data_IF_324034334019
#
_entry.id   IF_324034334019
#
_cell.length_a   1.000
_cell.length_b   1.000
_cell.length_c   1.000
_cell.angle_alpha   90.00
_cell.angle_beta   90.00
_cell.angle_gamma   90.00
#
_symmetry.space_group_name_H-M   'P 1'
#
loop_
_entity.id
_entity.type
_entity.pdbx_description
1 polymer ?
#
# COMPACT_ATOMS: atom_id res chain seq x y z
N UNK A 1 11.13 -21.98 -51.22
CA UNK A 1 9.68 -22.59 -50.51
C UNK A 1 9.90 -23.45 -49.28
N UNK A 2 10.68 -24.81 -49.12
CA UNK A 2 10.87 -24.97 -47.92
C UNK A 2 11.29 -24.22 -46.39
N UNK A 3 12.42 -23.18 -46.90
CA UNK A 3 13.00 -22.52 -45.80
C UNK A 3 12.56 -21.31 -45.30
N UNK A 4 11.34 -20.88 -46.22
CA UNK A 4 10.08 -19.93 -45.60
C UNK A 4 9.26 -20.62 -44.87
N UNK A 5 8.98 -21.54 -45.01
CA UNK A 5 7.78 -22.89 -44.09
C UNK A 5 8.66 -23.53 -43.16
N UNK A 6 10.22 -23.57 -42.60
CA UNK A 6 10.64 -23.70 -41.45
C UNK A 6 10.65 -22.21 -41.19
N UNK A 7 10.98 -21.41 -41.55
CA UNK A 7 11.56 -19.82 -40.45
C UNK A 7 9.61 -19.31 -40.10
N UNK A 8 8.81 -19.62 -40.73
CA UNK A 8 7.37 -19.86 -40.53
C UNK A 8 7.05 -20.57 -39.42
N UNK A 9 7.28 -21.46 -39.40
CA UNK A 9 7.18 -22.57 -38.52
C UNK A 9 7.75 -22.65 -36.63
N UNK A 10 9.11 -22.12 -37.23
CA UNK A 10 10.06 -22.19 -36.04
C UNK A 10 9.20 -20.58 -35.31
N UNK A 11 9.14 -19.54 -35.86
CA UNK A 11 8.54 -18.08 -35.39
C UNK A 11 7.09 -18.60 -34.77
N UNK A 12 5.96 -19.47 -35.20
CA UNK A 12 4.92 -19.88 -34.75
C UNK A 12 5.19 -20.41 -33.10
N UNK A 13 6.27 -21.59 -33.40
CA UNK A 13 6.30 -22.15 -32.05
C UNK A 13 7.35 -21.12 -30.82
N UNK A 14 8.16 -20.42 -31.43
CA UNK A 14 8.53 -19.49 -30.85
C UNK A 14 7.55 -18.72 -29.97
N UNK A 15 6.20 -18.20 -30.42
CA UNK A 15 5.22 -17.04 -30.16
C UNK A 15 4.80 -17.77 -29.56
N UNK A 16 4.09 -19.23 -29.61
CA UNK A 16 3.25 -20.09 -28.70
C UNK A 16 4.14 -20.30 -27.84
N UNK A 17 5.65 -20.75 -27.67
CA UNK A 17 6.38 -20.72 -26.12
C UNK A 17 6.05 -19.49 -25.19
N UNK A 18 6.25 -18.14 -26.59
CA UNK A 18 5.96 -17.35 -25.57
C UNK A 18 4.76 -16.74 -24.62
N UNK A 19 3.58 -17.22 -25.21
CA UNK A 19 1.86 -17.03 -25.02
C UNK A 19 2.08 -17.91 -23.69
N UNK A 20 2.38 -19.24 -23.82
CA UNK A 20 2.55 -20.31 -22.89
C UNK A 20 3.16 -19.95 -21.87
N UNK A 21 4.30 -19.04 -21.47
CA UNK A 21 4.82 -18.62 -20.63
C UNK A 21 4.78 -17.40 -20.19
N UNK A 22 3.93 -16.39 -20.47
CA UNK A 22 3.37 -15.48 -20.29
C UNK A 22 1.88 -15.96 -19.54
N UNK A 23 1.15 -16.65 -20.06
CA UNK A 23 -0.16 -17.26 -19.24
C UNK A 23 0.36 -18.06 -18.05
N UNK A 24 1.44 -18.78 -18.40
CA UNK A 24 2.00 -19.46 -17.15
C UNK A 24 2.11 -18.39 -15.99
N UNK A 25 2.89 -17.53 -16.37
CA UNK A 25 3.50 -16.76 -15.03
C UNK A 25 2.11 -16.05 -14.64
N UNK A 26 1.14 -15.49 -15.29
CA UNK A 26 -0.67 -14.80 -14.47
C UNK A 26 -0.80 -16.18 -13.84
N UNK A 27 -0.85 -17.21 -14.55
CA UNK A 27 -1.60 -18.58 -13.57
C UNK A 27 -0.53 -19.00 -12.47
N UNK A 28 0.32 -19.04 -12.29
CA UNK A 28 1.44 -19.40 -11.13
C UNK A 28 1.59 -18.26 -10.19
N UNK A 29 1.41 -16.24 -10.60
CA UNK A 29 1.01 -15.77 -9.37
C UNK A 29 0.26 -16.11 -8.31
N UNK A 30 0.40 -16.26 -7.22
CA UNK A 30 -0.43 -16.53 -5.74
C UNK A 30 0.19 -15.87 -4.72
N UNK A 31 -0.35 -16.40 -3.75
CA UNK A 31 -0.44 -15.44 -2.37
C UNK A 31 0.24 -17.09 -1.77
N UNK A 32 1.56 -16.46 -1.17
CA UNK A 32 1.75 -17.50 0.27
C UNK A 32 1.09 -17.72 1.41
N UNK A 33 1.47 -18.83 1.97
CA UNK A 33 0.36 -19.26 2.62
C UNK A 33 0.49 -18.50 4.60
N UNK A 34 2.15 -17.98 4.51
CA UNK A 34 2.33 -17.29 5.87
C UNK A 34 2.80 -15.96 5.13
N UNK A 35 2.33 -14.73 5.74
CA UNK A 35 3.49 -13.61 5.34
C UNK A 35 4.55 -13.07 6.59
N UNK A 36 5.33 -13.00 6.09
CA UNK A 36 6.72 -12.77 7.00
C UNK A 36 6.39 -11.17 8.11
N UNK A 37 6.90 -11.28 9.14
CA UNK A 37 6.98 -10.03 9.61
C UNK A 37 8.16 -9.54 10.20
N UNK A 38 8.44 -8.56 10.46
CA UNK A 38 9.77 -7.98 11.06
C UNK A 38 9.01 -6.99 12.29
N UNK A 39 9.63 -7.01 13.32
CA UNK A 39 9.29 -6.36 14.53
C UNK A 39 10.48 -4.95 14.49
N UNK A 40 10.20 -4.00 14.76
CA UNK A 40 11.21 -2.70 14.75
C UNK A 40 10.75 -2.00 16.32
N UNK A 41 11.64 -1.95 16.97
CA UNK A 41 11.39 -1.49 18.56
C UNK A 41 11.37 -2.71 19.62
N UNK A 42 12.18 -3.44 19.56
CA UNK A 42 11.68 -4.81 20.20
C UNK A 42 11.72 -4.20 21.75
N UNK A 43 12.62 -3.36 22.09
CA UNK A 43 12.95 -3.46 23.36
C UNK A 43 12.02 -2.05 24.22
N UNK A 44 11.25 -1.25 22.92
CA UNK A 44 10.12 -0.55 23.20
C UNK A 44 8.53 -1.31 23.71
N UNK A 45 8.72 0.05 25.17
CA UNK A 45 7.54 -0.80 25.96
C UNK A 45 6.22 -1.51 25.23
N UNK A 46 5.79 -2.37 25.15
CA UNK A 46 4.36 -2.89 24.45
C UNK A 46 3.68 -1.74 25.14
N UNK A 47 2.34 -1.69 23.93
CA UNK A 47 1.44 -0.66 24.15
C UNK A 47 0.06 -2.02 24.40
N UNK A 48 -0.52 -0.92 25.36
CA UNK A 48 -1.88 -1.69 26.07
C UNK A 48 -2.78 -0.90 25.78
N UNK A 49 -2.51 -0.18 25.03
CA UNK A 49 -3.99 0.43 23.64
C UNK A 49 -4.88 -0.32 22.77
N UNK A 50 -5.50 -0.15 22.75
CA UNK A 50 -6.39 -0.89 21.95
C UNK A 50 -6.35 -0.01 20.40
N UNK A 51 -6.38 -0.96 19.07
CA UNK A 51 -6.53 -0.17 18.19
C UNK A 51 -8.35 -0.05 17.49
N UNK A 52 -8.55 1.43 17.36
CA UNK A 52 -9.71 1.71 16.88
C UNK A 52 -10.52 1.01 15.97
N UNK A 53 -11.77 0.31 15.89
CA UNK A 53 -12.27 0.05 14.46
C UNK A 53 -12.79 1.39 13.66
N UNK A 54 -11.66 2.17 13.13
CA UNK A 54 -12.18 2.94 12.08
C UNK A 54 -10.88 3.37 10.77
N UNK A 55 -11.60 2.99 10.13
CA UNK A 55 -10.90 2.99 8.57
C UNK A 55 -10.97 4.05 7.64
N UNK A 56 -9.99 5.31 8.26
CA UNK A 56 -9.52 6.59 7.19
C UNK A 56 -9.31 6.61 5.75
N UNK A 57 -9.81 7.15 5.07
CA UNK A 57 -9.48 7.30 3.55
C UNK A 57 -9.75 8.44 3.17
N UNK A 58 -8.94 9.18 2.17
CA UNK A 58 -9.50 10.44 1.51
C UNK A 58 -9.30 10.68 0.18
N UNK A 59 -9.97 11.04 -0.72
CA UNK A 59 -10.47 11.59 -1.89
C UNK A 59 -11.08 13.34 -2.20
N UNK A 60 -9.56 13.70 -2.79
CA UNK A 60 -10.01 15.00 -3.00
C UNK A 60 -11.41 15.44 -3.18
N UNK A 61 -11.93 14.95 -4.38
CA UNK A 61 -13.09 15.72 -4.66
C UNK A 61 -14.19 14.71 -4.70
N UNK A 62 -15.76 15.44 -3.57
CA UNK A 62 -16.32 14.85 -3.98
C UNK A 62 -17.81 15.03 -5.25
N UNK A 63 -17.68 14.14 -5.59
CA UNK A 63 -18.59 12.22 -5.20
C UNK A 63 -17.09 11.79 -5.26
N UNK A 64 -16.57 10.60 -4.75
CA UNK A 64 -15.16 9.93 -5.58
C UNK A 64 -15.71 9.01 -6.51
N UNK A 65 -14.80 9.04 -7.36
CA UNK A 65 -15.21 8.17 -8.50
C UNK A 65 -15.66 6.68 -8.53
N UNK A 66 -16.62 6.47 -9.87
CA UNK A 66 -17.57 4.82 -9.02
C UNK A 66 -16.51 3.69 -8.69
N UNK A 67 -15.44 3.74 -9.34
CA UNK A 67 -14.40 2.50 -9.09
C UNK A 67 -14.01 2.83 -7.25
N UNK A 68 -13.75 4.07 -6.77
CA UNK A 68 -13.29 3.98 -5.78
C UNK A 68 -14.56 3.99 -4.78
N UNK A 69 -15.97 4.18 -5.15
CA UNK A 69 -16.53 4.03 -4.15
C UNK A 69 -17.50 2.72 -4.23
N UNK A 70 -17.27 1.85 -5.42
CA UNK A 70 -16.92 -0.01 -5.23
C UNK A 70 -15.97 -0.75 -4.51
N UNK A 71 -14.66 -0.25 -4.15
CA UNK A 71 -13.93 -0.47 -3.21
C UNK A 71 -14.06 0.38 -2.06
N UNK A 72 -14.53 1.03 -1.65
CA UNK A 72 -15.27 1.16 -0.52
C UNK A 72 -16.97 0.69 0.21
N UNK A 73 -17.38 0.59 -0.91
CA UNK A 73 -18.31 -1.00 -0.52
C UNK A 73 -17.79 -2.19 -0.47
N UNK A 74 -17.00 -2.79 -1.26
CA UNK A 74 -16.34 -3.84 -0.50
C UNK A 74 -15.54 -3.80 0.91
N UNK A 75 -15.58 -2.29 1.29
CA UNK A 75 -14.81 -2.64 3.04
C UNK A 75 -15.78 -3.10 3.75
N UNK A 76 -16.98 -1.78 3.46
CA UNK A 76 -17.83 -1.90 4.25
C UNK A 76 -18.78 -3.38 4.05
N UNK A 77 -18.77 -4.20 3.39
CA UNK A 77 -19.18 -5.83 3.24
C UNK A 77 -18.07 -6.77 4.05
N UNK A 78 -16.32 -6.81 3.67
CA UNK A 78 -15.73 -7.11 4.50
C UNK A 78 -14.95 -7.19 5.67
N UNK A 79 -15.57 -5.71 6.01
CA UNK A 79 -15.10 -5.29 6.97
C UNK A 79 -16.08 -4.29 8.03
N UNK A 80 -17.51 -5.45 8.51
CA UNK A 80 -18.54 -4.71 9.09
C UNK A 80 -18.98 -4.27 10.03
N UNK A 81 -17.46 -4.46 11.05
CA UNK A 81 -17.47 -4.18 12.48
C UNK A 81 -16.39 -2.90 12.90
N UNK A 82 -15.84 -2.38 11.22
CA UNK A 82 -15.58 -0.81 11.12
C UNK A 82 -16.19 0.18 10.82
N UNK A 83 -16.15 1.40 11.73
CA UNK A 83 -16.63 2.60 10.42
C UNK A 83 -15.53 2.95 9.68
N UNK A 84 -16.03 3.25 7.96
CA UNK A 84 -15.89 3.59 7.21
C UNK A 84 -15.61 5.11 7.15
N UNK A 85 -14.57 5.80 7.15
CA UNK A 85 -14.71 7.05 6.69
C UNK A 85 -13.90 7.93 5.73
N UNK A 86 -14.47 7.67 4.53
CA UNK A 86 -14.41 8.05 3.40
C UNK A 86 -14.10 9.46 3.62
N UNK A 87 -12.89 10.89 3.22
CA UNK A 87 -13.01 11.95 3.92
C UNK A 87 -12.59 12.47 2.44
N UNK A 88 -13.32 13.98 1.67
CA UNK A 88 -12.88 14.60 0.99
C UNK A 88 -12.44 16.16 1.56
N UNK A 89 -12.09 17.06 0.97
CA UNK A 89 -11.76 18.17 1.43
C UNK A 89 -12.63 18.98 1.58
N UNK A 90 -13.85 18.64 2.04
CA UNK A 90 -14.67 19.54 2.58
C UNK A 90 -15.17 19.03 3.88
N UNK A 91 -14.45 17.37 4.19
CA UNK A 91 -15.00 17.19 5.43
C UNK A 91 -13.87 17.28 6.63
N UNK A 92 -12.83 17.40 5.69
CA UNK A 92 -11.42 16.90 6.61
C UNK A 92 -11.09 17.90 7.93
N UNK A 93 -12.05 19.26 7.51
CA UNK A 93 -11.83 20.42 8.72
C UNK A 93 -12.30 19.88 10.39
N UNK A 94 -13.27 18.78 10.09
CA UNK A 94 -14.44 18.25 11.28
C UNK A 94 -13.40 17.17 11.81
N UNK A 95 -12.14 16.81 11.73
CA UNK A 95 -11.68 16.00 12.24
C UNK A 95 -9.75 16.67 12.15
N UNK A 96 -9.47 17.45 11.55
CA UNK A 96 -8.00 18.20 11.78
C UNK A 96 -8.87 19.60 11.74
N UNK A 97 -9.22 20.51 12.25
CA UNK A 97 -9.64 22.08 12.53
C UNK A 97 -8.55 22.64 12.33
N UNK A 98 -7.18 22.32 12.18
CA UNK A 98 -5.77 22.95 11.69
C UNK A 98 -5.37 22.28 10.52
N UNK A 99 -5.00 23.15 9.22
CA UNK A 99 -4.15 22.09 8.44
C UNK A 99 -3.23 22.77 8.20
N UNK A 100 -1.75 22.43 7.79
CA UNK A 100 -0.98 23.39 7.42
C UNK A 100 -0.72 24.33 6.18
N UNK A 101 -0.59 25.29 6.15
CA UNK A 101 -1.04 26.26 5.42
C UNK A 101 -1.12 26.53 4.20
N UNK A 102 0.22 25.68 3.76
CA UNK A 102 0.11 25.03 1.96
C UNK A 102 -0.59 24.03 1.46
N UNK A 103 -1.63 23.51 2.46
CA UNK A 103 -2.22 22.39 2.04
C UNK A 103 -2.99 21.98 0.93
N UNK A 104 -3.70 22.83 0.65
CA UNK A 104 -4.35 22.95 -0.61
C UNK A 104 -2.97 23.36 -1.93
N UNK A 105 -2.09 23.61 -1.80
CA UNK A 105 -1.63 23.91 -3.13
C UNK A 105 -0.30 22.59 -2.79
N UNK A 106 -0.30 21.45 -1.85
CA UNK A 106 0.12 20.22 -2.42
C UNK A 106 -0.96 19.51 -3.13
N UNK A 107 0.28 18.69 -4.02
CA UNK A 107 -0.81 17.75 -4.74
C UNK A 107 -1.56 16.33 -3.68
N UNK A 108 -2.41 16.48 -4.29
CA UNK A 108 -3.58 15.27 -4.02
C UNK A 108 -2.88 13.80 -2.89
N UNK A 109 -2.22 13.43 -3.63
CA UNK A 109 -1.09 12.05 -3.14
C UNK A 109 -0.32 12.68 -2.07
N UNK A 110 0.12 13.87 -1.61
CA UNK A 110 1.19 14.94 -0.47
C UNK A 110 -0.29 14.90 0.37
N UNK A 111 -1.52 15.52 0.05
CA UNK A 111 -2.17 15.90 0.95
C UNK A 111 -2.54 14.37 1.64
N UNK A 112 -2.71 13.57 0.99
CA UNK A 112 -3.37 12.14 1.35
C UNK A 112 -2.18 11.51 2.52
N UNK A 113 -0.78 11.66 1.97
CA UNK A 113 0.52 11.32 2.59
C UNK A 113 0.20 12.21 4.12
N UNK A 114 -0.15 13.60 4.31
CA UNK A 114 -0.10 14.39 5.47
C UNK A 114 -1.43 14.00 6.25
N UNK A 115 -2.11 13.93 5.82
CA UNK A 115 -3.62 13.43 6.41
C UNK A 115 -3.24 11.83 7.25
N UNK A 116 -3.34 11.24 6.73
CA UNK A 116 -3.11 9.30 7.19
C UNK A 116 -2.14 9.70 8.17
N UNK A 117 -1.30 10.68 8.39
CA UNK A 117 -0.12 10.65 9.58
C UNK A 117 -1.06 11.36 10.92
N UNK A 118 -1.40 12.74 10.51
CA UNK A 118 -2.24 13.70 11.13
C UNK A 118 -3.38 13.36 11.75
N UNK A 119 -4.36 12.24 10.89
CA UNK A 119 -5.48 11.64 11.39
C UNK A 119 -5.29 9.96 12.77
N UNK A 120 -4.21 9.42 12.13
CA UNK A 120 -3.81 8.47 12.59
C UNK A 120 -3.24 8.63 14.33
N UNK A 121 -1.98 9.54 14.12
CA UNK A 121 -1.90 10.47 15.38
C UNK A 121 -2.37 10.60 16.52
N UNK A 122 -3.88 11.37 15.89
CA UNK A 122 -5.03 12.07 16.81
C UNK A 122 -5.92 10.91 17.75
N UNK A 123 -6.33 10.15 16.00
CA UNK A 123 -7.45 9.36 16.46
C UNK A 123 -7.19 8.15 16.71
N UNK A 124 -5.78 7.57 16.37
CA UNK A 124 -5.87 5.96 15.80
C UNK A 124 -6.96 5.24 14.72
N UNK A 125 -6.77 3.78 14.64
CA UNK A 125 -7.39 3.51 13.62
C UNK A 125 -6.53 2.99 12.43
N UNK A 126 -6.91 2.73 11.56
CA UNK A 126 -6.79 2.33 10.30
C UNK A 126 -6.72 3.00 9.02
N UNK A 127 -5.59 4.00 8.25
CA UNK A 127 -5.81 4.18 6.82
C UNK A 127 -5.48 3.03 6.27
N UNK A 128 -6.39 3.73 5.06
CA UNK A 128 -6.06 2.82 3.81
C UNK A 128 -5.98 3.79 2.80
N UNK A 129 -5.57 3.30 1.56
CA UNK A 129 -5.47 4.37 0.11
C UNK A 129 -6.95 3.55 -0.69
N UNK A 130 -7.43 4.86 -1.11
CA UNK A 130 -9.28 4.77 -1.33
C UNK A 130 -9.18 3.67 -2.39
N UNK A 131 -7.89 2.92 -3.63
CA UNK A 131 -8.47 1.75 -4.62
C UNK A 131 -7.93 0.01 -3.90
N UNK A 132 -8.23 0.37 -2.38
CA UNK A 132 -7.50 -1.37 -1.74
C UNK A 132 -8.40 -1.86 -1.77
N UNK A 133 -8.20 -3.35 -1.66
CA UNK A 133 -9.49 -4.14 -1.51
C UNK A 133 -9.47 -5.13 -0.27
N UNK A 134 -10.56 -5.60 0.47
CA UNK A 134 -10.47 -6.80 1.26
C UNK A 134 -10.73 -7.71 0.34
N UNK A 135 -10.30 -8.99 1.07
CA UNK A 135 -10.74 -10.45 0.67
C UNK A 135 -11.57 -10.93 1.94
N UNK A 136 -11.41 -10.41 3.53
CA UNK A 136 -11.58 -10.77 4.35
C UNK A 136 -11.34 -9.57 5.38
N UNK A 137 -11.88 -10.04 6.70
CA UNK A 137 -12.03 -9.30 7.94
C UNK A 137 -11.06 -8.72 8.50
N UNK A 138 -10.52 -7.37 8.97
CA UNK A 138 -9.22 -6.99 9.07
C UNK A 138 -9.30 -7.32 10.83
N UNK A 139 -9.79 -8.17 11.44
CA UNK A 139 -9.50 -8.89 12.84
C UNK A 139 -8.04 -9.36 12.74
N UNK A 140 -7.48 -10.23 11.77
CA UNK A 140 -5.97 -10.22 12.18
C UNK A 140 -5.86 -9.02 12.37
N UNK A 141 -5.84 -7.82 11.86
CA UNK A 141 -4.79 -6.43 11.84
C UNK A 141 -4.89 -6.17 13.32
N UNK A 142 -5.86 -6.36 13.85
CA UNK A 142 -6.29 -6.25 15.67
C UNK A 142 -5.93 -7.25 16.43
N UNK A 143 -5.77 -8.77 15.85
CA UNK A 143 -4.72 -9.49 16.52
C UNK A 143 -3.57 -9.37 16.88
N UNK A 144 -2.78 -8.54 15.48
CA UNK A 144 -1.56 -8.66 15.48
C UNK A 144 -0.91 -7.57 16.21
N UNK A 145 -1.78 -6.73 16.52
CA UNK A 145 -1.49 -5.26 17.59
C UNK A 145 -1.32 -6.09 19.09
N UNK A 146 -2.66 -6.75 19.54
CA UNK A 146 -2.67 -7.18 20.39
C UNK A 146 -1.53 -7.98 21.05
N UNK A 147 -1.30 -9.13 20.13
CA UNK A 147 -0.79 -10.00 20.33
C UNK A 147 0.85 -9.99 20.82
N UNK A 148 1.57 -8.81 20.04
CA UNK A 148 2.80 -8.10 19.56
C UNK A 148 2.74 -7.25 20.08
N UNK A 149 2.08 -6.28 21.29
CA UNK A 149 1.55 -5.08 22.26
C UNK A 149 2.41 -4.34 20.94
N UNK A 150 1.68 -3.77 19.85
CA UNK A 150 2.56 -2.92 18.74
C UNK A 150 1.55 -1.49 19.32
N UNK A 151 2.50 -0.53 19.27
CA UNK A 151 1.84 0.85 18.72
C UNK A 151 1.59 0.99 17.81
N UNK A 152 1.72 0.34 16.55
CA UNK A 152 2.05 0.00 15.42
C UNK A 152 2.21 -1.19 13.86
N UNK A 153 1.29 -0.80 13.54
CA UNK A 153 1.04 -2.43 12.46
C UNK A 153 0.76 -2.27 10.97
N UNK A 154 1.72 -2.38 9.79
CA UNK A 154 1.62 -2.01 8.45
C UNK A 154 2.62 -2.56 8.01
N UNK A 155 2.81 -2.24 6.45
CA UNK A 155 3.25 -3.00 6.07
C UNK A 155 5.20 -2.54 5.31
N UNK A 156 6.41 -3.18 5.16
CA UNK A 156 6.99 -2.70 4.39
C UNK A 156 7.31 -3.07 3.01
N UNK A 157 8.13 -2.64 2.05
CA UNK A 157 8.64 -3.18 0.93
C UNK A 157 9.78 -3.74 0.85
N UNK A 158 9.70 -4.99 0.54
CA UNK A 158 11.20 -5.91 0.33
C UNK A 158 11.88 -5.69 -0.58
N UNK A 159 11.47 -5.37 -1.80
CA UNK A 159 12.52 -4.75 -3.41
C UNK A 159 12.90 -3.65 -3.27
N UNK A 160 12.92 -3.10 -1.82
CA UNK A 160 13.69 -1.79 -1.91
C UNK A 160 14.21 -1.65 -0.79
N UNK A 161 14.12 -2.78 0.26
CA UNK A 161 14.68 -2.45 1.45
C UNK A 161 15.68 -3.44 1.63
N UNK A 162 17.03 -3.23 1.98
CA UNK A 162 18.50 -3.70 2.26
C UNK A 162 18.35 -4.06 3.17
N UNK A 163 17.85 -2.93 4.61
CA UNK A 163 18.20 -3.22 5.87
C UNK A 163 17.10 -4.15 6.58
N UNK A 164 17.29 -5.50 6.96
CA UNK A 164 16.21 -6.66 7.25
C UNK A 164 15.66 -6.08 8.29
N UNK A 165 16.60 -5.49 9.09
CA UNK A 165 15.59 -4.97 10.73
C UNK A 165 15.19 -3.57 10.61
N UNK A 166 15.30 -2.87 9.73
CA UNK A 166 14.51 -1.76 9.13
C UNK A 166 14.69 -1.35 7.57
N UNK A 167 13.35 -2.51 7.59
CA UNK A 167 13.03 -2.03 6.12
C UNK A 167 11.98 -1.25 5.79
N UNK A 168 11.98 -0.24 4.32
CA UNK A 168 10.95 1.07 3.80
C UNK A 168 9.57 0.32 4.03
N UNK A 169 8.98 1.60 4.94
CA UNK A 169 7.58 1.18 5.42
C UNK A 169 6.97 2.07 4.26
N UNK A 170 5.52 0.85 4.28
CA UNK A 170 4.64 1.30 3.78
C UNK A 170 3.82 2.41 3.86
N UNK A 171 3.56 3.11 3.30
CA UNK A 171 2.54 4.17 3.71
C UNK A 171 0.97 3.74 3.55
N UNK A 172 0.33 3.10 2.37
CA UNK A 172 -0.89 3.21 2.36
C UNK A 172 -1.75 2.41 3.06
N UNK A 173 -0.91 1.77 3.82
CA UNK A 173 -2.02 1.01 4.75
C UNK A 173 -1.20 1.45 6.57
N UNK A 174 -1.73 1.91 7.23
CA UNK A 174 -1.31 2.34 8.22
C UNK A 174 -2.01 1.97 9.97
N UNK A 175 -1.97 1.12 10.39
CA UNK A 175 -2.78 0.98 12.09
C UNK A 175 -2.12 1.48 12.97
N UNK A 176 -2.57 2.56 14.00
CA UNK A 176 -1.70 2.73 15.36
C UNK A 176 -2.71 2.98 16.38
N UNK A 177 -2.49 2.82 17.25
CA UNK A 177 -3.25 3.49 18.31
C UNK A 177 -3.46 4.80 18.41
N UNK A 178 -4.36 5.38 19.49
CA UNK A 178 -4.30 6.58 19.24
C UNK A 178 -3.23 7.30 20.03
N UNK A 179 -2.47 8.24 19.79
CA UNK A 179 -1.23 8.97 20.22
C UNK A 179 -0.22 7.99 20.16
N UNK A 180 -0.04 7.05 19.26
CA UNK A 180 0.79 5.99 19.34
C UNK A 180 2.41 6.99 18.84
N UNK A 181 3.16 6.44 20.00
CA UNK A 181 4.80 7.21 19.74
C UNK A 181 5.03 7.12 18.37
N UNK A 182 5.31 6.33 17.85
CA UNK A 182 5.73 5.96 16.12
C UNK A 182 5.14 7.34 15.14
N UNK A 183 3.80 7.33 15.07
CA UNK A 183 2.56 8.29 13.99
C UNK A 183 2.73 9.14 14.42
N UNK A 184 2.92 9.81 15.52
CA UNK A 184 2.98 10.85 16.55
C UNK A 184 4.28 11.81 15.84
N UNK A 185 5.20 11.22 15.98
CA UNK A 185 6.68 11.34 15.83
C UNK A 185 7.07 11.43 14.30
N UNK A 186 6.23 10.46 13.14
CA UNK A 186 6.20 10.60 12.10
C UNK A 186 5.90 11.74 11.53
N UNK A 187 4.45 11.91 11.88
CA UNK A 187 3.70 13.59 11.91
C UNK A 187 4.31 14.55 11.94
N UNK A 188 5.12 14.83 13.06
CA UNK A 188 5.92 15.79 13.34
C UNK A 188 7.28 16.04 11.96
N UNK A 189 8.04 14.61 11.86
CA UNK A 189 8.96 14.46 11.18
C UNK A 189 8.70 14.98 9.97
N UNK A 190 7.38 14.27 9.39
CA UNK A 190 6.73 14.80 7.44
C UNK A 190 6.58 16.00 7.78
N UNK A 191 6.06 16.60 8.73
CA UNK A 191 5.91 18.35 8.56
C UNK A 191 7.15 18.66 8.55
N UNK A 192 8.34 18.56 8.89
CA UNK A 192 9.90 19.15 8.86
C UNK A 192 10.07 18.72 7.25
N UNK A 193 9.88 17.71 7.03
CA UNK A 193 10.36 17.12 5.50
C UNK A 193 9.73 17.62 4.50
N UNK A 194 8.60 18.46 4.63
CA UNK A 194 7.44 19.10 4.05
C UNK A 194 8.45 20.57 3.47
N UNK A 195 8.67 20.61 5.16
CA UNK A 195 8.84 22.50 5.31
C UNK A 195 10.22 22.61 4.23
N UNK A 196 11.21 21.40 4.99
CA UNK A 196 12.80 21.63 4.12
C UNK A 196 12.71 21.09 2.54
N UNK A 197 11.69 20.65 2.25
CA UNK A 197 11.39 19.66 0.75
C UNK A 197 12.60 18.47 0.43
N UNK A 198 12.14 18.18 -0.34
CA UNK A 198 12.26 16.89 -1.09
C UNK A 198 13.96 16.84 -1.18
N UNK A 199 14.56 17.78 -1.65
CA UNK A 199 16.22 17.87 -2.73
C UNK A 199 16.96 18.13 -1.47
N UNK A 200 16.25 19.05 -0.23
CA UNK A 200 17.40 19.49 0.83
C UNK A 200 17.59 18.59 1.91
N UNK A 201 16.60 18.01 2.48
CA UNK A 201 16.29 16.46 2.79
C UNK A 201 17.35 15.62 2.36
N UNK A 202 17.38 14.95 1.61
CA UNK A 202 18.08 14.30 0.55
C UNK A 202 19.92 14.65 0.44
N UNK A 203 20.25 16.05 0.46
CA UNK A 203 21.52 16.54 -0.14
C UNK A 203 21.74 16.77 1.46
N UNK A 204 20.89 17.21 2.71
CA UNK A 204 21.40 16.80 3.58
C UNK A 204 21.96 15.72 4.81
N UNK A 205 20.96 14.33 4.19
CA UNK A 205 21.13 13.10 4.16
C UNK A 205 22.78 12.76 4.02
N UNK A 206 23.23 13.26 2.36
CA UNK A 206 24.10 12.47 1.91
C UNK A 206 25.20 13.50 2.89
N UNK A 207 24.84 14.86 2.51
CA UNK A 207 26.33 15.60 3.71
C UNK A 207 26.29 14.65 5.24
N UNK A 208 25.60 14.28 5.47
CA UNK A 208 25.75 13.28 6.79
C UNK A 208 26.40 12.17 6.83
N UNK A 209 26.29 11.82 5.78
CA UNK A 209 27.03 10.51 5.16
C UNK A 209 25.71 8.91 5.21
N UNK A 210 24.33 9.63 5.58
CA UNK A 210 22.96 8.53 6.33
C UNK A 210 22.22 8.62 4.81
N UNK A 211 22.30 9.06 3.63
CA UNK A 211 21.89 9.19 2.34
C UNK A 211 21.37 7.81 2.35
N UNK A 212 22.29 6.53 1.83
CA UNK A 212 21.85 5.10 1.56
C UNK A 212 21.61 4.09 2.79
N UNK A 213 21.72 4.40 3.73
CA UNK A 213 21.55 3.77 4.62
C UNK A 213 19.27 3.92 4.96
N UNK A 214 19.23 5.15 4.92
CA UNK A 214 17.81 6.24 4.66
C UNK A 214 17.09 5.60 3.66
N UNK A 215 17.73 5.83 2.36
CA UNK A 215 16.75 5.88 1.06
C UNK A 215 16.75 4.04 0.68
N UNK A 216 18.18 3.37 1.29
CA UNK A 216 18.40 1.93 0.71
C UNK A 216 17.66 1.73 -0.48
N UNK A 217 17.39 1.28 -1.48
CA UNK A 217 17.50 0.86 -2.97
C UNK A 217 16.52 1.43 -3.98
N UNK A 218 16.34 2.85 -3.15
CA UNK A 218 14.73 3.42 -3.63
C UNK A 218 15.52 4.12 -4.67
N UNK A 219 15.01 4.37 -5.94
CA UNK A 219 15.57 4.90 -6.69
C UNK A 219 15.15 6.85 -6.80
N UNK A 220 16.08 7.38 -7.48
CA UNK A 220 16.21 8.35 -7.58
C UNK A 220 14.64 9.35 -7.59
N UNK A 221 14.09 8.76 -8.46
CA UNK A 221 12.73 9.04 -8.86
C UNK A 221 11.92 9.12 -7.00
N UNK A 222 11.88 8.18 -6.90
CA UNK A 222 11.41 7.44 -5.96
C UNK A 222 11.37 7.99 -4.32
N UNK A 223 12.80 8.33 -3.86
CA UNK A 223 13.70 9.28 -3.03
C UNK A 223 12.49 10.54 -2.62
N UNK A 224 12.52 11.52 -4.31
CA UNK A 224 11.54 12.24 -3.90
C UNK A 224 10.05 12.22 -4.30
N UNK A 225 9.50 11.75 -4.72
CA UNK A 225 8.34 11.16 -4.64
C UNK A 225 7.69 10.12 -3.46
N UNK A 226 8.28 9.46 -2.45
CA UNK A 226 8.24 9.00 -1.50
C UNK A 226 8.83 9.66 -0.17
N UNK A 227 8.41 11.22 -0.28
CA UNK A 227 9.04 11.75 0.74
C UNK A 227 8.77 11.15 2.28
N UNK A 228 7.43 10.66 2.75
CA UNK A 228 7.10 10.48 3.76
C UNK A 228 7.94 9.10 3.91
N UNK A 229 8.10 7.99 3.17
CA UNK A 229 9.08 6.59 3.06
C UNK A 229 10.63 7.06 3.42
N UNK A 230 11.17 8.19 3.09
CA UNK A 230 12.67 8.39 3.59
C UNK A 230 12.32 9.18 4.85
N UNK A 231 11.09 10.46 5.25
CA UNK A 231 10.94 10.75 6.89
C UNK A 231 10.49 9.52 7.79
N UNK A 232 10.14 8.94 7.45
CA UNK A 232 9.83 7.32 8.07
C UNK A 232 11.53 6.01 7.91
N UNK A 233 11.84 6.48 7.56
CA UNK A 233 13.29 5.93 7.40
C UNK A 233 14.36 6.25 8.53
N UNK A 234 14.32 7.77 8.45
CA UNK A 234 15.16 8.82 8.67
C UNK A 234 15.19 8.64 10.14
N UNK A 235 13.64 8.49 10.70
CA UNK A 235 13.15 8.50 12.27
C UNK A 235 13.75 7.59 12.79
N UNK A 236 13.37 6.40 12.23
CA UNK A 236 13.57 5.10 12.83
C UNK A 236 14.93 4.58 12.53
N UNK A 237 15.51 5.50 11.54
CA UNK A 237 17.36 5.36 11.82
C UNK A 237 17.96 5.82 13.05
N UNK A 238 17.44 7.11 13.59
CA UNK A 238 17.80 7.95 14.26
C UNK A 238 17.24 7.29 15.63
N UNK A 239 16.28 6.48 16.05
CA UNK A 239 15.36 6.44 17.15
C UNK A 239 14.59 4.51 16.83
N UNK A 240 15.12 3.83 16.53
CA UNK A 240 14.84 2.47 16.43
C UNK A 240 13.88 1.91 17.35
N UNK A 241 14.21 2.28 18.77
CA UNK A 241 13.49 1.83 19.94
C UNK A 241 12.02 3.09 20.11
N UNK A 242 12.27 3.85 19.04
CA UNK A 242 10.90 4.87 19.90
C UNK A 242 9.70 4.13 19.97
N UNK A 243 9.05 3.28 19.06
CA UNK A 243 8.21 2.45 19.64
C UNK A 243 8.11 0.92 19.13
N UNK A 244 6.96 -0.23 19.35
CA UNK A 244 7.21 -0.90 18.50
C UNK A 244 6.25 -1.13 17.55
N UNK A 245 6.86 -1.66 16.48
CA UNK A 245 6.36 -1.35 15.50
C UNK A 245 6.16 -2.53 14.90
N UNK A 246 5.24 -3.41 14.14
CA UNK A 246 5.10 -4.26 13.11
C UNK A 246 4.62 -4.74 12.08
N UNK A 247 5.76 -5.02 11.30
CA UNK A 247 5.57 -4.78 9.45
C UNK A 247 5.75 -5.72 8.90
N UNK A 248 4.48 -6.09 8.27
CA UNK A 248 4.46 -7.12 7.48
C UNK A 248 5.16 -7.16 6.02
N UNK A 249 5.59 -7.73 5.65
CA UNK A 249 6.20 -7.88 3.83
C UNK A 249 4.55 -7.43 3.33
N UNK A 250 5.00 -6.81 2.52
CA UNK A 250 3.74 -6.32 1.46
C UNK A 250 3.81 -7.67 0.14
N UNK A 251 4.61 -8.11 -0.24
CA UNK A 251 5.08 -9.00 -1.38
C UNK A 251 4.44 -10.22 -0.94
N UNK A 252 4.55 -10.75 0.36
CA UNK A 252 3.77 -12.15 0.79
C UNK A 252 2.27 -11.40 1.29
N UNK A 253 1.51 -10.50 1.38
CA UNK A 253 0.26 -10.10 0.93
C UNK A 253 -0.13 -9.00 -0.22
N UNK A 254 -0.55 -7.69 0.30
CA UNK A 254 -0.91 -7.02 -0.89
C UNK A 254 -0.13 -6.90 -2.13
N UNK A 255 0.81 -7.14 -2.10
CA UNK A 255 1.90 -7.13 -3.05
C UNK A 255 2.36 -8.34 -3.61
N UNK A 256 1.49 -9.63 -3.51
CA UNK A 256 1.69 -11.26 -3.49
C UNK A 256 1.52 -11.33 -5.19
N UNK A 257 0.79 -10.56 -5.81
CA UNK A 257 0.21 -10.91 -7.14
C UNK A 257 0.84 -9.52 -8.12
N UNK A 258 1.60 -9.16 -7.43
CA UNK A 258 2.20 -7.64 -8.04
C UNK A 258 3.73 -8.29 -8.26
N UNK A 259 4.22 -8.96 -7.47
CA UNK A 259 5.77 -9.80 -7.27
C UNK A 259 5.55 -10.70 -8.15
N UNK A 260 4.65 -11.64 -7.76
CA UNK A 260 4.31 -12.94 -8.66
C UNK A 260 4.04 -12.90 -10.45
N UNK A 261 3.71 -11.70 -10.76
CA UNK A 261 3.71 -11.69 -12.38
C UNK A 261 4.89 -10.43 -12.64
N UNK A 262 5.72 -9.95 -11.58
CA UNK A 262 7.38 -9.28 -11.92
C UNK A 262 6.60 -7.52 -12.20
N UNK A 263 5.98 -7.58 -11.42
CA UNK A 263 5.34 -5.89 -11.63
C UNK A 263 4.29 -5.67 -12.63
N UNK A 264 4.16 -6.24 -13.67
CA UNK A 264 3.34 -5.90 -15.13
C UNK A 264 2.45 -5.82 -14.58
N UNK A 265 1.82 -4.75 -14.67
CA UNK A 265 -0.01 -4.25 -14.78
C UNK A 265 -0.65 -4.87 -15.60
N UNK A 266 -0.72 -4.94 -16.78
CA UNK A 266 -1.22 -5.89 -17.72
C UNK A 266 -1.41 -7.09 -16.97
N UNK A 267 -0.66 -7.72 -17.02
CA UNK A 267 -0.72 -9.36 -15.81
C UNK A 267 -1.26 -8.99 -15.19
N UNK A 268 -0.97 -8.08 -13.86
CA UNK A 268 -1.63 -8.35 -12.61
C UNK A 268 -3.18 -8.02 -12.59
N UNK A 269 -3.50 -7.16 -14.14
CA UNK A 269 -4.96 -7.09 -14.27
C UNK A 269 -5.73 -8.50 -15.20
N UNK A 270 -5.01 -9.18 -16.05
CA UNK A 270 -5.42 -10.74 -16.19
C UNK A 270 -5.54 -11.53 -15.40
N UNK A 271 -4.67 -11.11 -13.99
CA UNK A 271 -4.40 -12.10 -12.78
C UNK A 271 -5.69 -11.63 -11.87
N UNK A 272 -6.04 -10.73 -11.78
CA UNK A 272 -7.19 -10.43 -11.10
C UNK A 272 -8.76 -10.36 -11.77
N UNK A 273 -8.67 -9.91 -12.66
CA UNK A 273 -9.95 -10.28 -13.93
C UNK A 273 -10.19 -10.76 -15.06
N UNK A 274 -9.19 -11.65 -15.43
CA UNK A 274 -9.45 -12.42 -16.42
C UNK A 274 -9.48 -14.15 -15.98
N UNK A 275 -8.63 -14.43 -15.23
CA UNK A 275 -8.07 -15.97 -14.67
C UNK A 275 -8.93 -16.16 -13.79
N UNK A 276 -8.94 -17.65 -13.46
CA UNK A 276 -10.09 -17.89 -12.14
C UNK A 276 -9.05 -17.56 -11.06
N UNK A 277 -10.32 -17.47 -9.79
CA UNK A 277 -9.95 -17.32 -8.88
C UNK A 277 -9.09 -18.13 -8.40
N UNK A 278 -7.71 -17.73 -7.30
CA UNK A 278 -7.21 -18.84 -6.84
C UNK A 278 -8.12 -19.14 -5.57
N UNK A 279 -7.89 -20.52 -4.90
CA UNK A 279 -8.41 -20.76 -3.30
C UNK A 279 -8.07 -19.68 -2.63
N UNK A 280 -7.14 -18.87 -2.45
CA UNK A 280 -6.62 -18.28 -1.13
C UNK A 280 -6.09 -16.56 -1.95
N UNK A 281 -7.09 -16.18 -1.48
CA UNK A 281 -6.49 -14.62 -1.47
C UNK A 281 -5.86 -14.00 -0.51
N UNK A 282 -5.20 -12.53 -1.06
CA UNK A 282 -4.67 -11.49 -0.02
C UNK A 282 -5.37 -11.10 0.95
N UNK A 283 -5.33 -11.11 2.65
CA UNK A 283 -6.23 -10.41 2.89
C UNK A 283 -6.53 -8.71 2.45
N UNK A 284 -5.53 -8.19 2.33
CA UNK A 284 -6.00 -6.65 1.59
C UNK A 284 -5.15 -7.27 0.22
N UNK A 285 -5.58 -6.08 -0.83
CA UNK A 285 -4.89 -6.26 -2.22
C UNK A 285 -4.60 -4.55 -2.21
N UNK A 286 -3.14 -4.02 -2.87
CA UNK A 286 -3.31 -2.62 -3.35
C UNK A 286 -3.26 -2.78 -4.33
N UNK A 287 -3.48 -1.82 -5.21
CA UNK A 287 -3.31 -1.51 -7.01
C UNK A 287 -2.27 -0.30 -6.38
N UNK A 288 -1.46 0.20 -7.18
CA UNK A 288 -0.86 1.17 -7.50
C UNK A 288 -1.31 2.06 -8.48
N UNK A 289 -0.87 3.27 -8.31
CA UNK A 289 -1.63 3.96 -9.55
C UNK A 289 -1.59 3.52 -10.60
N UNK A 290 -0.24 3.09 -11.59
CA UNK A 290 -0.49 2.89 -12.90
C UNK A 290 -1.24 1.34 -13.18
N UNK A 291 -1.47 0.99 -11.87
CA UNK A 291 -2.35 -0.60 -11.66
C UNK A 291 -4.01 -0.31 -11.55
N UNK A 292 -4.22 0.35 -10.76
CA UNK A 292 -5.61 1.11 -10.78
C UNK A 292 -6.18 1.64 -12.18
N UNK A 293 -5.51 2.45 -12.77
CA UNK A 293 -5.93 3.07 -13.85
C UNK A 293 -6.03 2.09 -14.94
N UNK A 294 -5.46 0.62 -15.06
CA UNK A 294 -5.77 -0.53 -15.33
C UNK A 294 -6.94 -1.42 -15.40
N UNK A 295 -7.07 -1.71 -14.34
CA UNK A 295 -8.25 -2.08 -13.40
C UNK A 295 -9.90 -1.56 -13.40
N UNK A 296 -9.52 -0.23 -12.71
CA UNK A 296 -10.80 0.31 -12.84
C UNK A 296 -11.22 1.10 -15.13
N UNK A 297 -10.32 1.32 -15.49
CA UNK A 297 -10.87 1.39 -16.83
C UNK A 297 -11.30 0.15 -17.48
N UNK A 298 -10.72 -0.92 -17.23
CA UNK A 298 -11.44 -2.40 -17.95
C UNK A 298 -12.53 -2.88 -17.08
N UNK A 299 -12.34 -2.65 -15.63
CA UNK A 299 -13.67 -2.64 -14.79
C UNK A 299 -15.18 -2.37 -15.07
N UNK A 300 -14.61 -0.87 -15.65
CA UNK A 300 -16.08 0.01 -16.26
C UNK A 300 -16.70 -0.36 -17.24
N UNK A 301 -15.40 -1.64 -18.54
CA UNK A 301 -16.31 -1.83 -19.92
C UNK A 301 -16.40 -2.73 -19.57
N UNK A 302 -16.35 -3.47 -18.31
CA UNK A 302 -16.77 -5.07 -17.93
C UNK A 302 -16.50 -6.11 -18.55
N UNK A 303 -14.98 -5.82 -19.01
CA UNK A 303 -13.62 -6.90 -19.15
C UNK A 303 -13.53 -7.56 -18.23
N UNK A 304 -14.67 -8.62 -16.98
CA UNK A 304 -14.39 -9.01 -16.07
C UNK A 304 -14.81 -10.37 -16.13
N UNK A 305 -14.56 -11.40 -15.63
CA UNK A 305 -14.96 -12.75 -16.02
C UNK A 305 -15.35 -12.79 -14.66
N UNK A 306 -17.13 -13.73 -14.84
CA UNK A 306 -17.31 -14.17 -13.92
C UNK A 306 -16.95 -15.09 -12.65
N UNK A 307 -15.47 -15.87 -12.83
CA UNK A 307 -14.94 -16.56 -12.32
C UNK A 307 -13.62 -15.53 -11.72
N UNK A 308 -13.20 -14.47 -11.77
CA UNK A 308 -12.18 -13.99 -11.45
C UNK A 308 -12.58 -13.49 -9.95
N UNK A 309 -11.03 -13.44 -9.57
CA UNK A 309 -11.01 -12.68 -8.67
C UNK A 309 -11.62 -11.05 -8.29
N UNK A 310 -11.55 -10.39 -8.96
CA UNK A 310 -11.94 -8.95 -9.19
C UNK A 310 -13.75 -9.45 -8.97
N UNK A 311 -14.19 -10.16 -9.91
CA UNK A 311 -15.89 -10.35 -9.72
C UNK A 311 -15.95 -10.50 -8.44
N UNK A 312 -15.23 -11.52 -7.62
CA UNK A 312 -15.20 -11.60 -6.24
C UNK A 312 -15.63 -10.60 -5.68
N UNK A 313 -14.30 -9.74 -5.85
CA UNK A 313 -14.25 -8.44 -4.59
C UNK A 313 -15.10 -7.53 -4.98
N UNK A 314 -15.21 -6.87 -6.07
CA UNK A 314 -16.08 -5.87 -6.64
C UNK A 314 -17.51 -6.32 -7.68
N UNK A 315 -18.31 -5.17 -6.94
CA UNK A 315 -19.60 -5.77 -8.09
C UNK A 315 -19.24 -5.69 -9.57
N UNK A 316 -20.31 -5.60 -10.41
CA UNK A 316 -20.29 -4.74 -11.73
C UNK A 316 -20.34 -3.37 -11.63
N UNK A 317 -19.87 -2.69 -12.45
CA UNK A 317 -20.30 -1.35 -12.89
C UNK A 317 -21.41 -1.23 -12.80
N UNK A 318 -22.16 -0.02 -12.47
CA UNK A 318 -23.66 0.60 -12.48
C UNK A 318 -24.15 1.13 -14.08
#
# INVERSE_FOLDING_TARGET
MNLVIHAVQALLVLLTGLLVWETLTVLRARVPAQTRAVTVGDEAPASTATLPRIIWTYWQTAPAPEFIQACIANWRQFAPNHEVRLLDRSSIESWLPSLRADFNSLPAYRQADWLRVQLLARHGGIWMDASMLLSRDLGWLHDTQRRRGADYVGFYIDRYSTRPTLPIIENWMMASVPGGRFVSALAAAFDLALDEGAEALLQRLRSEGRHAQVVQALTEDFQRYLLMHVAASELLDRSPQLARLVLLRAEDGPFAWHAGVGWRKRHLFARLALAPCPRMLPAVLKLRGGDRTVVERNWRRGWVSPFSALRHLLAPPR
#
